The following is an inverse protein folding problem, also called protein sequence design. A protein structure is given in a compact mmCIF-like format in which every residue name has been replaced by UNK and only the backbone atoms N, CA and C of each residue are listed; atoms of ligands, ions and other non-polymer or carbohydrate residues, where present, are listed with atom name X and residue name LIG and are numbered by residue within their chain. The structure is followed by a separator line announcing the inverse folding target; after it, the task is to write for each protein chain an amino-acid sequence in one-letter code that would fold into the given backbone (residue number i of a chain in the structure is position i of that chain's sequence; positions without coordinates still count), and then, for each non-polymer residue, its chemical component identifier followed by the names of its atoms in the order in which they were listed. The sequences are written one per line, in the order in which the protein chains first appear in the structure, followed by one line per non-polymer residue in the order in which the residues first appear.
data_IF_332845805705
#
_entry.id   IF_332845805705
#
_cell.length_a   1.000
_cell.length_b   1.000
_cell.length_c   1.000
_cell.angle_alpha   90.00
_cell.angle_beta   90.00
_cell.angle_gamma   90.00
#
_symmetry.space_group_name_H-M   'P 1'
#
loop_
_entity.id
_entity.type
_entity.pdbx_description
1 polymer ?
#
# COMPACT_ATOMS: atom_id res chain seq x y z
N UNK A 1 21.19 41.61 -52.27
CA UNK A 1 20.56 40.11 -51.77
C UNK A 1 21.38 39.54 -51.06
N UNK A 2 20.54 39.37 -49.65
CA UNK A 2 21.41 39.46 -48.51
C UNK A 2 21.37 37.37 -48.79
N UNK A 3 22.90 37.14 -48.27
CA UNK A 3 23.38 35.59 -48.25
C UNK A 3 22.87 35.26 -46.86
N UNK A 4 22.65 33.89 -46.70
CA UNK A 4 21.96 32.77 -46.10
C UNK A 4 23.42 33.08 -44.27
N UNK A 5 22.93 33.00 -43.31
CA UNK A 5 24.02 32.79 -42.23
C UNK A 5 23.81 31.39 -41.15
N UNK A 6 24.75 30.99 -41.57
CA UNK A 6 24.76 29.52 -40.95
C UNK A 6 24.34 29.31 -39.30
N UNK A 7 23.47 28.35 -38.86
CA UNK A 7 23.35 27.89 -37.56
C UNK A 7 24.57 27.51 -36.72
N UNK A 8 24.34 28.15 -35.30
CA UNK A 8 24.78 28.08 -34.15
C UNK A 8 25.09 26.43 -33.44
N UNK A 9 25.90 25.98 -33.87
CA UNK A 9 26.05 24.63 -32.57
C UNK A 9 25.88 25.12 -30.86
N UNK A 10 24.96 24.52 -30.47
CA UNK A 10 24.88 24.55 -28.68
C UNK A 10 25.49 22.98 -28.10
N UNK A 11 27.09 23.40 -27.69
CA UNK A 11 27.54 22.31 -27.21
C UNK A 11 26.40 22.00 -25.83
N UNK A 12 26.11 20.66 -25.78
CA UNK A 12 25.90 20.04 -24.46
C UNK A 12 26.67 19.67 -23.62
N UNK A 13 26.63 20.14 -22.57
CA UNK A 13 27.41 19.41 -21.52
C UNK A 13 27.22 18.04 -20.71
N UNK A 14 28.23 17.13 -21.14
CA UNK A 14 27.99 16.31 -20.13
C UNK A 14 28.59 16.31 -18.90
N UNK A 15 28.11 16.40 -18.02
CA UNK A 15 28.25 15.95 -16.48
C UNK A 15 28.36 14.65 -16.10
N UNK A 16 29.74 14.18 -15.62
CA UNK A 16 29.93 12.76 -14.48
C UNK A 16 30.01 12.97 -13.42
N UNK A 17 28.83 12.60 -12.70
CA UNK A 17 28.49 12.35 -11.58
C UNK A 17 28.16 10.92 -10.46
N UNK A 18 29.15 10.10 -10.70
CA UNK A 18 28.73 9.18 -9.59
C UNK A 18 30.04 8.00 -9.70
N UNK A 19 30.48 8.88 -8.41
CA UNK A 19 31.57 7.80 -7.49
C UNK A 19 31.31 7.96 -6.40
N UNK A 20 30.51 7.08 -5.43
CA UNK A 20 30.42 7.07 -4.30
C UNK A 20 30.62 5.82 -3.43
N UNK A 21 32.26 5.57 -3.55
CA UNK A 21 32.58 4.02 -3.21
C UNK A 21 33.25 4.05 -2.06
N UNK A 22 32.48 2.95 -0.75
CA UNK A 22 33.39 2.77 0.46
C UNK A 22 34.37 3.67 1.12
N UNK A 23 33.47 4.30 2.24
CA UNK A 23 34.07 4.90 3.40
C UNK A 23 33.52 3.64 4.56
N UNK A 24 33.91 2.49 4.49
CA UNK A 24 33.68 1.77 6.16
C UNK A 24 34.90 2.96 7.41
N UNK A 25 34.02 3.81 7.70
CA UNK A 25 34.87 3.93 9.10
C UNK A 25 35.02 3.14 10.23
N UNK A 26 36.13 2.68 10.14
CA UNK A 26 36.10 2.20 11.78
C UNK A 26 36.64 2.90 12.64
N UNK A 27 35.46 2.92 13.65
CA UNK A 27 35.53 3.52 14.70
C UNK A 27 36.47 3.50 15.68
N UNK A 28 37.71 4.37 16.07
CA UNK A 28 38.58 4.07 17.66
C UNK A 28 37.31 3.69 18.39
N UNK A 29 38.43 2.15 19.28
CA UNK A 29 37.58 1.59 20.28
C UNK A 29 38.24 2.11 21.43
N UNK A 30 38.13 3.45 21.96
CA UNK A 30 39.07 3.88 22.81
C UNK A 30 37.96 4.62 23.75
N UNK A 31 37.41 4.58 25.12
CA UNK A 31 36.97 5.23 26.04
C UNK A 31 35.22 5.23 25.94
N UNK A 32 35.00 4.00 27.04
CA UNK A 32 33.73 3.87 27.29
C UNK A 32 33.62 3.23 28.72
N UNK A 33 34.42 3.75 29.80
CA UNK A 33 34.09 2.91 30.53
C UNK A 33 33.63 4.31 31.95
N UNK A 34 32.28 4.30 31.79
CA UNK A 34 31.37 4.56 32.58
C UNK A 34 29.58 5.23 31.98
N UNK A 35 29.59 4.63 30.82
CA UNK A 35 28.23 4.69 30.05
C UNK A 35 27.19 3.82 31.06
N UNK A 36 26.38 4.76 31.59
CA UNK A 36 25.37 3.84 32.76
C UNK A 36 24.65 3.04 31.40
N UNK A 37 24.33 1.61 31.60
CA UNK A 37 23.50 0.52 30.75
C UNK A 37 22.44 1.50 30.36
N UNK A 38 22.51 1.38 28.86
CA UNK A 38 20.99 2.00 28.64
C UNK A 38 19.88 1.53 29.33
N UNK A 39 18.91 2.53 29.64
CA UNK A 39 17.47 1.64 30.30
C UNK A 39 16.73 1.45 29.13
N UNK A 40 16.27 0.08 29.38
CA UNK A 40 15.59 -0.80 28.31
C UNK A 40 14.56 -0.25 28.24
N UNK A 41 14.41 0.18 26.97
CA UNK A 41 13.23 0.59 26.14
C UNK A 41 11.70 0.04 27.20
N UNK A 42 10.76 1.37 27.38
CA UNK A 42 9.51 0.62 27.77
C UNK A 42 8.77 -0.11 27.20
N UNK A 43 7.93 -1.24 27.45
CA UNK A 43 7.46 -2.04 27.20
C UNK A 43 5.99 -1.27 26.05
N UNK A 44 5.22 -1.86 24.96
CA UNK A 44 4.23 -1.28 24.43
C UNK A 44 3.08 -0.88 25.19
N UNK A 45 2.68 -1.66 26.21
CA UNK A 45 1.66 -1.93 26.84
C UNK A 45 1.81 -0.57 27.88
N UNK A 46 3.28 -0.51 28.56
CA UNK A 46 3.43 0.63 29.18
C UNK A 46 3.49 1.72 28.58
N UNK A 47 3.77 2.24 27.47
CA UNK A 47 3.46 2.78 26.85
C UNK A 47 1.75 3.69 26.76
N UNK A 48 1.30 2.26 26.16
CA UNK A 48 -0.27 2.21 25.58
C UNK A 48 -1.43 2.57 27.39
N UNK A 49 -0.56 2.23 28.40
CA UNK A 49 -1.11 2.67 29.99
C UNK A 49 -0.80 3.63 30.28
N UNK A 50 0.24 4.19 29.71
CA UNK A 50 0.57 5.58 29.77
C UNK A 50 -0.41 6.40 29.45
N UNK A 51 -0.52 6.65 28.00
CA UNK A 51 -1.34 7.28 27.13
C UNK A 51 -3.02 7.26 27.40
N UNK A 52 -3.53 6.41 28.01
CA UNK A 52 -4.99 6.29 28.30
C UNK A 52 -5.04 6.84 29.84
N UNK A 53 -3.98 7.44 30.16
CA UNK A 53 -4.05 8.36 31.78
C UNK A 53 -4.12 9.37 31.71
N UNK A 54 -4.02 10.16 30.15
CA UNK A 54 -3.12 11.45 29.64
C UNK A 54 -5.17 11.93 29.58
N UNK A 55 -5.47 12.89 29.82
CA UNK A 55 -6.52 13.69 29.25
C UNK A 55 -6.10 14.35 27.49
N UNK A 56 -7.60 14.59 26.57
CA UNK A 56 -7.57 15.23 25.46
C UNK A 56 -6.13 15.83 25.50
N UNK A 57 -5.90 17.21 25.54
CA UNK A 57 -5.08 17.94 25.60
C UNK A 57 -3.42 17.50 25.85
N UNK A 58 -3.43 16.74 26.81
CA UNK A 58 -2.34 16.11 26.99
C UNK A 58 -1.71 14.74 25.70
N UNK A 59 -2.92 14.50 25.34
CA UNK A 59 -2.66 13.56 24.05
C UNK A 59 -2.18 14.25 22.92
N UNK A 60 -3.09 15.49 23.01
CA UNK A 60 -2.47 16.48 21.31
C UNK A 60 -1.24 16.76 21.12
N UNK A 61 -1.03 17.33 22.80
CA UNK A 61 0.60 17.97 22.87
C UNK A 61 1.52 17.04 22.47
N UNK A 62 1.40 15.38 23.26
CA UNK A 62 2.12 14.73 22.86
C UNK A 62 2.57 14.13 21.23
N UNK A 63 1.20 14.38 20.79
CA UNK A 63 1.67 14.22 19.40
C UNK A 63 1.96 14.99 18.42
N UNK A 64 1.97 16.13 18.83
CA UNK A 64 1.94 17.45 17.99
C UNK A 64 3.78 17.18 18.49
N UNK A 65 4.19 17.28 19.47
CA UNK A 65 5.72 17.28 19.87
C UNK A 65 6.60 16.22 19.39
N UNK A 66 5.88 14.58 19.42
CA UNK A 66 6.37 13.58 18.36
C UNK A 66 6.34 13.97 16.99
N UNK A 67 5.51 14.50 16.43
CA UNK A 67 5.39 15.09 15.42
C UNK A 67 6.82 15.53 14.19
N UNK A 68 7.06 16.83 15.39
CA UNK A 68 7.73 17.67 15.01
C UNK A 68 9.13 16.69 15.52
N UNK A 69 9.24 16.34 16.36
CA UNK A 69 10.58 15.37 16.69
C UNK A 69 10.77 14.60 15.33
N UNK A 70 9.80 13.79 14.79
CA UNK A 70 9.72 12.73 13.73
C UNK A 70 10.42 13.10 12.97
N UNK A 71 10.09 14.71 12.43
CA UNK A 71 10.23 15.03 11.24
C UNK A 71 11.81 16.05 10.73
N UNK A 72 12.13 16.17 12.21
CA UNK A 72 13.61 16.38 12.23
C UNK A 72 14.66 14.60 11.75
N UNK A 73 14.03 14.26 12.35
CA UNK A 73 15.05 12.61 11.97
C UNK A 73 15.47 12.39 10.81
N UNK A 74 16.73 12.12 10.45
CA UNK A 74 17.41 11.72 9.63
C UNK A 74 17.95 10.51 9.16
N UNK A 75 16.50 9.75 9.79
CA UNK A 75 16.52 8.59 9.27
C UNK A 75 16.57 7.81 7.87
N UNK A 76 16.13 6.92 7.05
CA UNK A 76 16.38 6.61 5.87
C UNK A 76 15.13 6.24 5.76
N UNK A 77 14.21 6.06 6.46
CA UNK A 77 12.45 5.84 6.09
C UNK A 77 11.84 7.00 5.88
N UNK A 78 12.40 8.28 6.80
CA UNK A 78 12.32 9.49 6.95
C UNK A 78 12.72 10.51 5.38
N UNK A 79 14.25 10.04 5.15
CA UNK A 79 13.78 10.70 3.89
C UNK A 79 13.21 9.83 2.98
N UNK A 80 13.19 8.91 2.76
CA UNK A 80 11.71 8.00 1.85
C UNK A 80 10.74 8.84 1.66
N UNK A 81 10.21 9.08 2.98
CA UNK A 81 8.92 9.93 3.15
C UNK A 81 9.15 11.08 2.67
N UNK A 82 9.73 12.13 2.82
CA UNK A 82 10.23 13.02 2.51
C UNK A 82 10.24 13.40 0.90
N UNK A 83 10.85 12.16 0.46
CA UNK A 83 11.52 12.38 -1.37
C UNK A 83 9.94 11.76 -1.88
N UNK A 84 9.14 10.53 -1.07
CA UNK A 84 7.68 10.69 -1.30
C UNK A 84 6.38 11.62 -1.94
N UNK A 85 6.65 12.42 -0.58
CA UNK A 85 6.04 13.82 -0.54
C UNK A 85 6.64 14.89 -1.42
N UNK A 86 7.62 14.78 -1.35
CA UNK A 86 8.82 16.51 -1.65
C UNK A 86 7.36 17.20 -3.05
N UNK A 87 6.71 16.44 -3.89
CA UNK A 87 5.34 17.33 -4.70
C UNK A 87 4.75 16.53 -4.58
N UNK A 88 3.32 16.45 -3.93
CA UNK A 88 2.32 16.40 -3.98
C UNK A 88 1.30 17.36 -5.22
N UNK A 89 0.72 16.22 -6.18
CA UNK A 89 0.23 16.99 -7.24
C UNK A 89 -0.87 18.23 -6.45
N UNK A 90 -1.94 17.13 -5.52
CA UNK A 90 -3.07 18.06 -4.25
C UNK A 90 -2.19 18.31 -2.98
N UNK A 91 -2.74 19.54 -2.38
CA UNK A 91 -2.44 19.62 -1.20
C UNK A 91 -3.39 18.77 0.07
N UNK A 92 -3.04 17.41 1.25
CA UNK A 92 -3.30 16.66 1.76
C UNK A 92 -5.31 16.44 2.10
N UNK A 93 -5.31 17.66 1.98
CA UNK A 93 -6.77 18.02 2.32
C UNK A 93 -7.95 17.88 0.85
N UNK A 94 -7.40 18.45 -0.29
CA UNK A 94 -8.02 18.22 -1.16
C UNK A 94 -7.89 17.38 -2.01
N UNK A 95 -7.22 16.17 -1.38
CA UNK A 95 -7.65 14.93 -1.63
C UNK A 95 -9.51 14.23 -1.81
N UNK A 96 -10.17 14.05 -2.64
CA UNK A 96 -11.74 13.83 -2.12
C UNK A 96 -11.45 12.28 -1.79
N UNK A 97 -12.34 11.95 -0.71
CA UNK A 97 -13.08 10.81 0.47
C UNK A 97 -12.78 9.53 -0.67
N UNK A 98 -13.27 8.50 -0.11
CA UNK A 98 -13.27 7.30 -1.06
C UNK A 98 -15.10 7.09 -1.10
N UNK A 99 -15.61 7.12 -2.20
CA UNK A 99 -16.82 6.89 -2.60
C UNK A 99 -17.13 5.30 -1.89
N UNK A 100 -18.38 5.34 -1.11
CA UNK A 100 -18.97 4.21 -0.73
C UNK A 100 -19.07 2.95 -2.50
N UNK A 101 -18.85 1.63 -1.74
CA UNK A 101 -18.57 0.70 -2.83
C UNK A 101 -19.93 0.93 -3.82
N UNK A 102 -20.29 0.66 -4.82
CA UNK A 102 -21.38 0.55 -5.27
C UNK A 102 -21.83 -1.25 -5.77
N UNK A 103 -22.55 -1.68 -5.71
CA UNK A 103 -23.26 -2.66 -6.45
C UNK A 103 -23.93 -2.21 -8.21
N UNK A 104 -23.42 -3.65 -8.71
CA UNK A 104 -24.37 -3.57 -9.99
C UNK A 104 -25.56 -3.87 -10.12
N UNK A 105 -26.45 -3.05 -10.99
CA UNK A 105 -27.74 -2.74 -10.89
C UNK A 105 -28.19 -3.99 -11.44
N UNK A 106 -29.13 -4.82 -10.88
CA UNK A 106 -29.91 -5.60 -11.67
C UNK A 106 -30.67 -5.35 -12.73
N UNK A 107 -31.79 -4.90 -12.80
CA UNK A 107 -32.32 -4.34 -13.95
C UNK A 107 -31.57 -4.10 -14.96
N UNK A 108 -30.30 -3.39 -15.26
CA UNK A 108 -29.41 -3.41 -16.16
C UNK A 108 -28.88 -4.59 -16.60
N UNK A 109 -28.60 -5.55 -15.56
CA UNK A 109 -26.96 -6.51 -16.23
C UNK A 109 -27.78 -8.10 -15.88
N UNK A 110 -28.67 -8.00 -15.25
CA UNK A 110 -30.02 -9.28 -14.91
C UNK A 110 -31.55 -8.95 -15.61
N UNK A 111 -31.78 -8.55 -16.59
CA UNK A 111 -32.96 -7.67 -16.88
C UNK A 111 -34.40 -9.01 -16.21
N UNK A 112 -33.77 -10.39 -16.87
CA UNK A 112 -34.48 -10.96 -16.50
C UNK A 112 -35.15 -11.68 -15.37
N UNK A 113 -34.26 -11.65 -14.70
CA UNK A 113 -34.29 -11.84 -13.10
C UNK A 113 -33.89 -10.77 -12.11
N UNK A 114 -34.26 -9.52 -11.86
CA UNK A 114 -33.82 -8.63 -11.27
C UNK A 114 -34.05 -8.51 -10.00
N UNK A 115 -33.09 -9.16 -9.08
CA UNK A 115 -32.73 -9.41 -7.77
C UNK A 115 -32.34 -8.18 -7.26
N UNK A 116 -33.09 -7.20 -6.42
CA UNK A 116 -32.96 -6.16 -5.39
C UNK A 116 -31.41 -6.23 -5.06
N UNK A 117 -30.63 -5.73 -5.01
CA UNK A 117 -29.33 -5.52 -3.94
C UNK A 117 -29.72 -4.65 -2.68
N UNK A 118 -29.72 -5.39 -1.37
CA UNK A 118 -30.12 -5.00 -0.24
C UNK A 118 -28.61 -4.72 0.29
N UNK A 119 -27.97 -3.70 0.98
CA UNK A 119 -26.84 -3.71 1.82
C UNK A 119 -27.59 -4.38 3.07
N UNK A 120 -26.53 -5.31 4.28
CA UNK A 120 -26.61 -5.49 5.15
C UNK A 120 -26.13 -4.57 6.20
N UNK A 121 -27.18 -4.68 7.41
CA UNK A 121 -26.92 -3.51 8.46
C UNK A 121 -25.47 -3.41 8.80
N UNK A 122 -24.80 -2.29 9.24
CA UNK A 122 -23.57 -2.32 9.67
C UNK A 122 -23.82 -2.93 11.34
N UNK A 123 -22.64 -3.84 11.58
CA UNK A 123 -22.17 -4.61 12.55
C UNK A 123 -23.05 -5.78 12.84
N UNK A 124 -23.89 -6.14 11.83
CA UNK A 124 -24.71 -7.56 11.39
C UNK A 124 -23.61 -8.68 11.88
N UNK A 125 -24.24 -9.73 12.74
CA UNK A 125 -23.54 -10.80 12.79
C UNK A 125 -23.09 -11.63 11.55
N UNK A 126 -24.23 -11.40 10.31
CA UNK A 126 -24.08 -11.91 8.90
C UNK A 126 -22.68 -11.52 8.28
N UNK A 127 -22.48 -9.86 8.39
CA UNK A 127 -21.81 -9.51 7.61
C UNK A 127 -20.33 -9.62 8.13
N UNK A 128 -20.30 -9.25 9.59
CA UNK A 128 -18.86 -9.52 10.47
C UNK A 128 -18.36 -11.00 10.19
N UNK A 129 -19.55 -12.42 10.33
CA UNK A 129 -18.55 -13.44 9.94
C UNK A 129 -18.27 -13.53 8.58
N UNK A 130 -18.64 -12.78 7.78
CA UNK A 130 -18.67 -13.18 6.19
C UNK A 130 -17.24 -12.28 6.04
N UNK A 131 -16.98 -11.34 6.70
CA UNK A 131 -15.96 -10.58 6.57
C UNK A 131 -14.59 -10.87 6.91
N UNK A 132 -14.48 -11.81 8.25
CA UNK A 132 -13.79 -12.94 8.86
C UNK A 132 -13.29 -13.74 8.35
N UNK A 133 -14.07 -14.24 7.27
CA UNK A 133 -14.29 -15.94 6.26
C UNK A 133 -13.19 -15.11 4.95
N UNK A 134 -13.54 -14.14 3.79
CA UNK A 134 -13.03 -13.69 3.51
C UNK A 134 -11.82 -13.02 4.05
N UNK A 135 -11.33 -12.25 4.74
CA UNK A 135 -9.99 -11.94 5.04
C UNK A 135 -9.48 -13.20 6.23
N UNK A 136 -9.46 -14.08 6.24
CA UNK A 136 -9.03 -15.11 6.97
C UNK A 136 -7.63 -15.36 6.85
N UNK A 137 -7.52 -15.68 5.52
CA UNK A 137 -6.00 -15.90 5.12
C UNK A 137 -5.35 -14.48 4.37
N UNK A 138 -6.12 -13.16 4.64
CA UNK A 138 -5.39 -12.36 4.56
C UNK A 138 -4.81 -11.51 5.83
N UNK A 139 -3.24 -11.44 5.83
CA UNK A 139 -2.68 -10.95 7.38
C UNK A 139 -3.03 -9.54 7.43
N UNK A 140 -3.01 -9.55 8.87
CA UNK A 140 -3.64 -8.10 9.35
C UNK A 140 -2.25 -7.11 9.23
N UNK A 141 -2.85 -5.77 8.77
CA UNK A 141 -1.92 -4.59 8.38
C UNK A 141 -2.19 -4.23 10.12
N UNK A 142 -0.96 -3.65 10.28
CA UNK A 142 -0.28 -3.22 11.55
C UNK A 142 -0.58 -1.66 11.66
N UNK A 143 -0.23 -0.73 10.17
CA UNK A 143 -0.85 0.21 10.06
C UNK A 143 -1.95 1.02 9.63
N UNK A 144 -2.99 1.36 10.84
CA UNK A 144 -4.22 2.44 10.21
C UNK A 144 -4.14 3.24 9.39
N UNK A 145 -4.38 3.29 8.07
CA UNK A 145 -4.83 3.89 7.55
C UNK A 145 -5.25 4.92 7.32
N UNK A 146 -5.16 6.40 6.66
CA UNK A 146 -6.15 7.26 6.49
C UNK A 146 -5.70 8.14 5.11
N UNK A 147 -5.26 7.02 4.19
CA UNK A 147 -4.78 7.36 2.83
C UNK A 147 -4.71 5.25 2.11
N UNK A 148 -5.81 5.55 0.80
CA UNK A 148 -5.67 4.64 -0.16
C UNK A 148 -5.45 4.93 -1.43
N UNK A 149 -5.44 4.45 -2.29
CA UNK A 149 -5.01 4.62 -3.59
C UNK A 149 -6.24 3.81 -4.65
N UNK A 150 -7.28 4.62 -5.07
CA UNK A 150 -7.77 4.18 -5.84
C UNK A 150 -7.20 3.69 -7.54
N UNK A 151 -7.69 2.51 -7.71
CA UNK A 151 -7.14 2.12 -9.07
C UNK A 151 -8.16 2.11 -10.25
N UNK A 152 -9.32 2.07 -9.97
CA UNK A 152 -10.25 2.91 -10.76
C UNK A 152 -10.00 4.46 -11.44
N UNK A 153 -9.96 5.60 -10.09
CA UNK A 153 -10.25 6.62 -10.45
C UNK A 153 -8.23 6.98 -10.69
N UNK A 154 -7.39 6.07 -10.17
CA UNK A 154 -5.92 6.55 -9.96
C UNK A 154 -5.47 7.44 -9.21
N UNK A 155 -6.15 7.93 -8.23
CA UNK A 155 -6.05 8.86 -7.37
C UNK A 155 -5.86 8.68 -6.38
N UNK A 156 -5.47 9.12 -5.11
CA UNK A 156 -5.45 8.80 -3.73
C UNK A 156 -6.75 9.13 -3.18
N UNK A 157 -7.06 8.61 -2.31
CA UNK A 157 -8.66 8.92 -1.89
C UNK A 157 -8.37 8.84 -0.23
N UNK A 158 -9.50 9.97 0.84
CA UNK A 158 -9.29 9.81 2.29
C UNK A 158 -9.91 8.65 2.62
N UNK A 159 -9.41 7.73 3.45
CA UNK A 159 -10.24 7.08 4.37
C UNK A 159 -11.86 7.28 4.34
N UNK A 160 -12.87 7.03 4.13
CA UNK A 160 -13.90 7.54 5.59
C UNK A 160 -14.39 7.63 6.38
N UNK A 161 -14.68 8.57 7.43
CA UNK A 161 -13.95 8.16 9.29
C UNK A 161 -12.86 8.46 9.56
N UNK A 162 -11.83 8.51 9.06
CA UNK A 162 -10.44 8.67 8.97
C UNK A 162 -10.08 10.51 9.01
N UNK A 163 -9.91 10.70 10.44
CA UNK A 163 -9.33 12.62 10.67
C UNK A 163 -7.74 12.04 10.14
N UNK A 164 -7.11 12.94 9.43
CA UNK A 164 -5.75 13.47 9.14
C UNK A 164 -4.90 13.42 10.00
N UNK A 165 -5.55 14.34 11.17
CA UNK A 165 -5.42 14.64 12.69
C UNK A 165 -6.10 13.72 13.58
N UNK A 166 -6.23 12.76 13.58
CA UNK A 166 -6.56 11.40 14.65
C UNK A 166 -5.56 10.93 15.25
N UNK A 167 -5.23 11.39 16.54
CA UNK A 167 -4.37 11.66 17.65
C UNK A 167 -4.44 9.86 18.51
N UNK A 168 -5.31 9.29 18.42
CA UNK A 168 -5.36 7.83 18.47
C UNK A 168 -4.61 7.42 17.36
N UNK A 169 -5.02 7.36 16.17
CA UNK A 169 -4.54 6.68 15.16
C UNK A 169 -2.68 6.75 15.11
N UNK A 170 -2.77 8.48 15.04
CA UNK A 170 -1.20 8.58 15.14
C UNK A 170 -0.15 8.02 16.06
N UNK A 171 -0.77 7.81 17.37
CA UNK A 171 -0.24 7.32 18.53
C UNK A 171 0.04 5.77 18.19
N UNK A 172 -1.25 4.94 17.51
CA UNK A 172 -1.29 3.87 17.19
C UNK A 172 -0.25 3.52 16.65
N UNK A 173 -0.07 3.91 15.45
CA UNK A 173 0.68 3.92 14.06
C UNK A 173 2.76 3.84 14.78
N UNK A 174 2.70 5.50 15.65
CA UNK A 174 3.80 5.46 16.33
C UNK A 174 4.40 4.39 16.99
N UNK A 175 3.37 3.50 17.76
CA UNK A 175 4.02 2.88 18.64
C UNK A 175 4.09 1.02 17.47
N UNK A 176 3.55 1.85 16.73
CA UNK A 176 4.05 0.30 15.87
C UNK A 176 4.83 0.22 14.88
N UNK A 177 5.84 2.05 15.12
CA UNK A 177 6.76 1.95 14.79
C UNK A 177 6.67 3.03 13.18
N UNK A 178 5.64 3.50 12.97
CA UNK A 178 4.95 4.13 11.70
C UNK A 178 5.28 5.56 12.07
N UNK A 179 5.92 6.06 11.22
CA UNK A 179 5.99 7.98 11.82
C UNK A 179 4.46 8.71 10.92
N UNK A 180 4.40 9.73 11.02
CA UNK A 180 3.30 10.70 10.63
C UNK A 180 3.36 10.41 8.99
N UNK A 181 2.37 10.66 7.94
CA UNK A 181 2.62 10.59 6.44
C UNK A 181 2.57 9.19 5.67
N UNK A 182 3.00 8.06 6.43
CA UNK A 182 4.03 7.15 6.06
C UNK A 182 2.51 6.56 5.18
N UNK A 183 1.52 6.86 5.43
CA UNK A 183 0.25 6.33 4.60
C UNK A 183 0.20 6.77 3.48
N UNK A 184 0.13 8.18 3.59
CA UNK A 184 0.29 9.09 2.33
C UNK A 184 1.19 8.58 1.48
N UNK A 185 2.63 8.83 2.10
CA UNK A 185 3.77 8.31 1.04
C UNK A 185 3.65 6.50 0.57
N UNK A 186 3.02 6.13 1.29
CA UNK A 186 3.23 4.29 0.61
C UNK A 186 1.60 4.98 -0.54
N UNK A 187 0.82 5.24 -0.29
CA UNK A 187 -0.46 5.29 -1.77
C UNK A 187 0.33 6.14 -2.64
N UNK A 188 1.21 7.36 -2.20
CA UNK A 188 1.44 7.96 -3.37
C UNK A 188 2.61 7.11 -4.49
N UNK A 189 3.47 6.30 -3.59
CA UNK A 189 4.68 5.35 -4.71
C UNK A 189 3.35 4.61 -5.24
N UNK A 190 2.38 3.85 -4.70
CA UNK A 190 1.39 3.31 -5.29
C UNK A 190 1.23 3.64 -6.25
N UNK A 191 0.22 4.60 -6.32
CA UNK A 191 0.34 5.48 -7.41
C UNK A 191 1.16 5.83 -8.64
N UNK A 192 2.73 6.16 -8.19
CA UNK A 192 3.19 6.22 -9.21
C UNK A 192 3.94 4.80 -9.45
N UNK A 193 3.83 3.54 -9.25
CA UNK A 193 4.02 2.62 -9.87
C UNK A 193 2.81 1.88 -10.66
N UNK A 194 1.65 2.06 -10.59
CA UNK A 194 0.46 1.94 -11.70
C UNK A 194 0.25 2.53 -12.92
N UNK A 195 0.38 2.11 -14.26
CA UNK A 195 0.73 2.62 -15.38
C UNK A 195 -0.95 2.44 -15.75
N UNK A 196 -1.71 2.35 -15.16
CA UNK A 196 -3.09 2.54 -14.95
C UNK A 196 -3.67 1.07 -16.45
N UNK A 197 -3.42 -0.04 -16.52
CA UNK A 197 -3.35 -1.02 -17.55
C UNK A 197 -4.83 -1.70 -17.46
N UNK A 198 -4.19 -1.72 -16.22
CA UNK A 198 -6.07 -2.87 -15.59
C UNK A 198 -7.12 -1.84 -14.67
N UNK A 199 -6.79 -0.80 -15.47
CA UNK A 199 -8.12 -0.03 -14.64
C UNK A 199 -9.28 -0.19 -14.62
N UNK A 200 -9.89 -0.37 -16.02
CA UNK A 200 -11.36 -0.79 -16.53
C UNK A 200 -11.49 -2.19 -15.44
N UNK A 201 -10.67 -3.16 -15.24
CA UNK A 201 -10.55 -4.53 -14.53
C UNK A 201 -11.08 -3.90 -12.97
N UNK A 202 -9.96 -3.27 -12.62
CA UNK A 202 -9.91 -2.98 -11.17
C UNK A 202 -11.29 -1.86 -10.61
N UNK A 203 -11.69 -1.62 -11.67
CA UNK A 203 -13.01 -0.45 -10.99
C UNK A 203 -14.03 -1.67 -11.00
N UNK A 204 -14.86 -2.38 -12.34
CA UNK A 204 -15.28 -3.33 -12.16
C UNK A 204 -15.23 -4.47 -10.84
N UNK A 205 -14.06 -4.54 -10.26
CA UNK A 205 -13.68 -5.08 -9.25
C UNK A 205 -13.87 -4.73 -8.26
N UNK A 206 -14.02 -3.66 -8.09
CA UNK A 206 -14.18 -2.87 -6.83
C UNK A 206 -15.54 -2.60 -6.42
N UNK A 207 -16.52 -2.76 -6.85
CA UNK A 207 -18.06 -3.01 -6.53
C UNK A 207 -18.20 -3.99 -5.18
N UNK A 208 -18.73 -3.59 -4.28
CA UNK A 208 -18.97 -4.56 -3.52
C UNK A 208 -19.87 -6.37 -3.85
N UNK A 209 -18.87 -6.82 -3.18
CA UNK A 209 -20.00 -8.19 -3.39
C UNK A 209 -21.63 -8.55 -2.93
N UNK A 210 -22.05 -9.36 -3.66
CA UNK A 210 -23.29 -9.59 -3.32
C UNK A 210 -23.28 -11.03 -3.53
N UNK A 211 -24.47 -11.42 -2.49
CA UNK A 211 -24.92 -12.92 -2.56
C UNK A 211 -26.14 -13.65 -3.62
N UNK A 212 -26.37 -14.48 -3.92
CA UNK A 212 -27.68 -14.99 -4.36
C UNK A 212 -28.86 -14.16 -4.04
N UNK A 213 -28.98 -14.17 -2.56
CA UNK A 213 -30.08 -13.67 -2.10
C UNK A 213 -30.38 -11.88 -2.68
N UNK A 214 -29.30 -11.17 -3.03
CA UNK A 214 -29.07 -9.82 -3.43
C UNK A 214 -28.94 -9.35 -1.98
N UNK A 215 -28.10 -9.75 -1.39
CA UNK A 215 -27.56 -9.74 0.04
C UNK A 215 -25.87 -8.40 -0.31
N UNK A 216 -25.90 -6.82 -0.06
CA UNK A 216 -24.71 -6.44 -0.14
C UNK A 216 -24.38 -6.32 1.26
N UNK A 217 -22.65 -7.15 0.64
CA UNK A 217 -21.61 -7.20 1.92
C UNK A 217 -20.82 -5.16 1.86
N UNK A 218 -21.02 -4.82 2.36
CA UNK A 218 -20.47 -3.46 2.98
C UNK A 218 -18.86 -3.48 3.62
N UNK A 219 -17.63 -3.00 2.35
CA UNK A 219 -16.29 -3.40 3.37
C UNK A 219 -15.88 -4.66 2.48
N UNK A 220 -16.43 -5.44 1.31
CA UNK A 220 -16.22 -6.31 0.90
C UNK A 220 -15.98 -5.99 -0.55
N UNK A 221 -14.99 -6.13 -1.29
CA UNK A 221 -15.10 -6.35 -2.73
C UNK A 221 -15.22 -7.37 -3.75
N UNK A 222 -15.40 -7.24 -4.72
CA UNK A 222 -15.79 -8.12 -5.81
C UNK A 222 -14.01 -9.11 -5.66
N UNK A 223 -12.91 -8.14 -5.53
CA UNK A 223 -11.52 -8.34 -5.43
C UNK A 223 -11.45 -8.89 -4.26
N UNK A 224 -11.75 -8.65 -3.38
CA UNK A 224 -11.41 -9.30 -1.93
C UNK A 224 -12.21 -10.85 -1.66
N UNK A 225 -13.38 -11.18 -2.28
CA UNK A 225 -13.96 -12.08 -2.50
C UNK A 225 -13.44 -13.21 -3.48
N UNK A 226 -12.65 -12.61 -4.85
CA UNK A 226 -12.27 -13.60 -5.47
C UNK A 226 -10.67 -13.70 -4.95
N UNK A 227 -10.35 -13.05 -4.72
CA UNK A 227 -8.79 -13.09 -3.22
C UNK A 227 -9.03 -14.14 -3.06
N UNK A 228 -10.35 -14.39 -1.79
CA UNK A 228 -10.15 -15.55 -1.00
C UNK A 228 -9.67 -16.72 -0.88
N UNK A 229 -9.83 -16.93 -2.07
CA UNK A 229 -9.67 -18.64 -1.71
C UNK A 229 -10.04 -19.57 -1.17
N UNK A 230 -11.65 -18.55 -1.36
CA UNK A 230 -12.34 -19.94 -1.05
C UNK A 230 -13.67 -19.92 -1.46
N UNK A 231 -14.51 -21.10 -1.59
CA UNK A 231 -15.85 -21.41 -2.47
C UNK A 231 -17.09 -20.49 -2.06
N UNK A 232 -17.35 -19.35 -3.10
CA UNK A 232 -18.33 -18.51 -2.64
C UNK A 232 -18.97 -18.82 -4.21
N UNK A 233 -20.29 -18.34 -4.22
CA UNK A 233 -21.52 -18.43 -4.99
C UNK A 233 -21.56 -17.30 -5.57
N UNK A 234 -21.23 -16.64 -6.99
CA UNK A 234 -21.21 -15.28 -7.60
C UNK A 234 -22.66 -15.27 -8.67
N UNK A 235 -23.20 -14.44 -7.83
CA UNK A 235 -24.64 -14.11 -8.45
C UNK A 235 -24.86 -13.82 -9.93
N UNK A 236 -25.45 -14.24 -10.90
CA UNK A 236 -25.55 -13.92 -12.08
C UNK A 236 -24.86 -12.26 -12.19
N UNK A 237 -25.91 -11.38 -11.78
CA UNK A 237 -25.98 -9.91 -11.95
C UNK A 237 -24.12 -9.88 -11.51
N UNK A 238 -23.49 -9.74 -10.91
CA UNK A 238 -22.25 -9.50 -10.70
C UNK A 238 -21.16 -10.32 -11.59
N UNK A 239 -21.55 -11.09 -12.02
CA UNK A 239 -20.36 -11.90 -12.77
C UNK A 239 -20.90 -11.23 -14.48
N UNK A 240 -22.15 -11.18 -14.64
CA UNK A 240 -22.41 -10.00 -16.01
C UNK A 240 -22.30 -8.51 -16.16
N UNK A 241 -22.37 -8.10 -14.63
CA UNK A 241 -21.90 -6.77 -14.60
C UNK A 241 -20.43 -6.83 -14.79
N UNK A 242 -19.36 -7.93 -14.10
CA UNK A 242 -17.87 -7.28 -14.62
C UNK A 242 -17.86 -8.02 -16.06
N UNK A 243 -18.42 -8.23 -17.14
CA UNK A 243 -18.37 -8.97 -18.40
C UNK A 243 -18.70 -7.65 -19.29
N UNK A 244 -19.92 -7.65 -19.13
CA UNK A 244 -20.45 -6.24 -19.87
C UNK A 244 -19.93 -4.74 -19.52
N UNK A 245 -19.07 -4.37 -18.28
CA UNK A 245 -18.28 -3.39 -18.26
C UNK A 245 -17.19 -3.42 -18.35
N UNK A 246 -16.44 -4.63 -18.76
CA UNK A 246 -14.81 -4.94 -18.57
C UNK A 246 -14.86 -5.20 -20.38
N UNK A 247 -15.70 -6.41 -21.02
CA UNK A 247 -16.02 -6.37 -22.63
C UNK A 247 -16.41 -5.80 -23.25
N UNK A 248 -17.92 -5.62 -22.71
CA UNK A 248 -19.05 -4.48 -23.18
C UNK A 248 -19.65 -5.90 -24.14
N UNK A 249 -19.67 -6.78 -23.89
CA UNK A 249 -20.25 -8.26 -24.55
C UNK A 249 -21.82 -8.44 -24.15
N UNK A 250 -22.60 -7.75 -23.98
CA UNK A 250 -24.02 -7.58 -23.97
C UNK A 250 -24.57 -9.01 -25.03
N UNK A 251 -24.13 -9.42 -25.82
CA UNK A 251 -25.21 -9.92 -26.57
C UNK A 251 -24.80 -11.52 -26.34
N UNK A 252 -23.51 -12.23 -25.41
CA UNK A 252 -23.25 -13.58 -25.59
C UNK A 252 -23.63 -13.43 -24.29
N UNK A 253 -22.92 -13.11 -23.11
CA UNK A 253 -23.74 -13.05 -21.91
C UNK A 253 -24.69 -12.96 -21.76
N UNK A 254 -26.10 -13.30 -20.87
CA UNK A 254 -27.35 -12.91 -20.95
C UNK A 254 -27.78 -13.91 -19.74
N UNK A 255 -28.51 -12.75 -18.96
CA UNK A 255 -29.24 -13.89 -17.68
C UNK A 255 -30.86 -14.25 -18.56
N UNK A 256 -31.12 -15.58 -18.05
CA UNK A 256 -30.00 -16.50 -17.00
C UNK A 256 -29.25 -17.28 -17.59
N UNK A 257 -27.89 -17.17 -17.24
CA UNK A 257 -26.80 -17.58 -17.53
C UNK A 257 -26.47 -19.09 -17.98
N UNK A 258 -26.41 -19.38 -19.39
CA UNK A 258 -26.43 -20.90 -19.55
C UNK A 258 -25.07 -21.79 -19.64
N UNK A 259 -23.96 -20.91 -19.83
CA UNK A 259 -22.80 -21.43 -19.97
C UNK A 259 -21.84 -20.84 -18.89
N UNK A 260 -22.15 -21.21 -17.59
CA UNK A 260 -21.44 -20.37 -16.20
C UNK A 260 -20.40 -20.98 -16.07
N UNK A 261 -19.78 -21.94 -16.49
CA UNK A 261 -18.31 -22.11 -16.13
C UNK A 261 -17.40 -21.56 -17.48
N UNK A 262 -17.90 -21.29 -18.27
CA UNK A 262 -17.17 -20.56 -19.83
C UNK A 262 -16.96 -19.03 -18.87
N UNK A 263 -18.59 -18.74 -18.56
CA UNK A 263 -18.20 -17.25 -17.84
C UNK A 263 -17.61 -17.32 -16.70
N UNK A 264 -17.05 -18.05 -15.86
CA UNK A 264 -16.28 -17.85 -14.91
C UNK A 264 -14.97 -17.96 -14.83
N UNK A 265 -14.12 -18.90 -16.12
CA UNK A 265 -13.36 -19.20 -16.64
C UNK A 265 -13.05 -17.49 -17.38
N UNK A 266 -13.31 -16.92 -17.90
CA UNK A 266 -13.46 -15.72 -18.37
C UNK A 266 -12.99 -14.47 -17.78
N UNK A 267 -14.07 -14.68 -16.41
CA UNK A 267 -13.58 -13.79 -15.76
C UNK A 267 -12.39 -14.03 -14.88
N UNK A 268 -12.23 -15.29 -14.07
CA UNK A 268 -10.90 -15.69 -13.46
C UNK A 268 -9.56 -15.26 -14.61
N UNK A 269 -9.71 -15.73 -16.30
CA UNK A 269 -8.84 -14.50 -16.68
C UNK A 269 -8.18 -13.30 -16.43
N UNK A 270 -9.37 -12.30 -16.44
CA UNK A 270 -9.30 -10.51 -16.42
C UNK A 270 -9.31 -10.90 -15.08
N UNK A 271 -9.36 -11.52 -14.04
CA UNK A 271 -9.38 -11.24 -12.19
C UNK A 271 -7.29 -11.81 -12.00
N UNK A 272 -7.09 -12.68 -12.65
CA UNK A 272 -5.86 -13.36 -12.59
C UNK A 272 -4.97 -11.88 -13.04
N UNK A 273 -4.88 -11.54 -14.37
CA UNK A 273 -4.05 -10.20 -14.70
C UNK A 273 -4.42 -8.62 -13.83
N UNK A 274 -5.63 -9.18 -13.37
CA UNK A 274 -5.99 -7.01 -12.72
C UNK A 274 -5.04 -7.87 -10.97
N UNK A 275 -5.17 -8.71 -10.64
CA UNK A 275 -4.67 -9.59 -9.61
C UNK A 275 -3.05 -9.09 -9.12
N UNK A 276 -2.45 -9.76 -10.54
CA UNK A 276 -0.79 -9.96 -10.58
C UNK A 276 -0.52 -8.24 -10.50
N UNK A 277 -1.28 -7.51 -11.60
CA UNK A 277 -0.41 -6.41 -11.91
C UNK A 277 -0.97 -5.41 -9.97
N UNK A 278 -1.90 -5.34 -9.67
CA UNK A 278 -2.26 -4.91 -8.38
C UNK A 278 -1.35 -5.29 -7.19
N UNK A 279 -1.22 -6.71 -7.08
CA UNK A 279 -0.74 -7.29 -6.13
C UNK A 279 0.76 -6.68 -5.76
N UNK A 280 1.77 -7.06 -7.17
CA UNK A 280 3.02 -6.55 -7.41
C UNK A 280 3.11 -5.03 -6.96
N UNK A 281 2.41 -4.31 -7.51
CA UNK A 281 2.63 -2.64 -6.93
C UNK A 281 2.30 -2.30 -5.40
N UNK A 282 0.83 -3.05 -5.14
CA UNK A 282 0.84 -3.24 -3.70
C UNK A 282 2.14 -3.50 -2.91
N UNK A 283 2.57 -4.52 -3.57
CA UNK A 283 3.59 -5.23 -2.58
C UNK A 283 4.69 -4.27 -2.34
N UNK A 284 4.99 -3.89 -3.37
CA UNK A 284 6.70 -2.66 -3.80
C UNK A 284 6.16 -1.89 -2.97
N UNK A 285 5.10 -0.77 -3.29
CA UNK A 285 4.97 0.22 -2.27
C UNK A 285 4.88 0.05 -0.93
N UNK A 286 4.21 -1.32 -0.36
CA UNK A 286 4.61 -1.58 1.31
C UNK A 286 5.77 -1.55 1.97
N UNK A 287 6.90 -2.51 0.82
CA UNK A 287 8.08 -3.00 0.96
C UNK A 287 9.11 -1.23 0.88
N UNK A 288 8.21 -0.44 0.25
CA UNK A 288 9.27 0.66 0.06
C UNK A 288 9.54 1.61 1.38
N UNK A 289 9.08 1.28 2.62
CA UNK A 289 9.03 2.48 3.26
C UNK A 289 9.09 1.12 5.11
N UNK A 290 8.76 0.09 4.74
CA UNK A 290 8.72 -1.13 5.68
C UNK A 290 9.53 -2.01 5.62
N UNK A 291 10.07 -1.94 6.95
CA UNK A 291 11.22 -3.33 7.12
C UNK A 291 10.79 -4.67 7.01
N UNK A 292 9.96 -5.09 7.81
CA UNK A 292 9.16 -5.97 8.69
C UNK A 292 7.71 -5.49 7.83
N UNK A 293 7.56 -5.25 6.92
CA UNK A 293 6.15 -5.27 6.11
C UNK A 293 5.31 -6.45 6.36
N UNK A 294 3.63 -6.66 6.80
CA UNK A 294 2.98 -7.54 5.91
C UNK A 294 2.49 -7.52 4.46
N UNK A 295 3.04 -8.53 3.78
CA UNK A 295 2.42 -8.95 2.31
C UNK A 295 1.31 -10.07 2.17
N UNK A 296 0.12 -9.44 1.21
CA UNK A 296 -0.30 -10.30 1.10
C UNK A 296 0.08 -11.50 -0.47
N UNK A 297 -1.04 -12.18 -0.71
CA UNK A 297 -0.91 -12.91 -2.29
C UNK A 297 0.53 -13.74 -2.65
N UNK A 298 0.75 -14.08 -1.77
CA UNK A 298 1.89 -14.94 -1.58
C UNK A 298 3.71 -14.03 -1.69
N UNK A 299 3.75 -13.15 -1.69
CA UNK A 299 4.83 -11.66 -1.75
C UNK A 299 5.68 -11.86 -0.81
N UNK A 300 5.02 -12.45 0.83
CA UNK A 300 6.05 -12.18 1.96
C UNK A 300 6.87 -13.16 1.89
N UNK A 301 7.07 -14.28 1.47
CA UNK A 301 8.30 -15.08 0.98
C UNK A 301 9.17 -14.16 -0.15
N UNK A 302 8.76 -13.19 -0.53
CA UNK A 302 9.88 -12.62 -1.52
C UNK A 302 10.62 -10.87 -0.68
N UNK A 303 10.09 -11.03 0.20
CA UNK A 303 10.28 -9.30 0.90
C UNK A 303 11.79 -8.78 0.78
N UNK A 304 12.94 -10.22 0.93
CA UNK A 304 13.87 -9.56 1.08
C UNK A 304 14.34 -9.22 -0.47
N UNK A 305 13.48 -9.84 -1.57
CA UNK A 305 14.32 -9.46 -2.96
C UNK A 305 13.56 -8.13 -3.62
N UNK A 306 12.13 -7.69 -2.21
CA UNK A 306 11.58 -6.59 -3.05
C UNK A 306 12.26 -5.52 -2.70
N UNK A 307 12.82 -5.44 -1.33
CA UNK A 307 13.78 -5.27 -0.69
C UNK A 307 15.14 -4.78 -1.72
N UNK A 308 15.43 -5.15 -2.13
CA UNK A 308 16.68 -5.73 -3.04
C UNK A 308 16.16 -5.04 -4.78
N UNK A 309 14.77 -5.26 -5.09
CA UNK A 309 14.26 -4.75 -6.46
C UNK A 309 14.23 -3.07 -6.19
N UNK A 310 13.90 -2.81 -4.66
CA UNK A 310 14.01 -0.96 -4.54
C UNK A 310 15.60 -0.57 -5.00
N UNK A 311 16.51 -1.10 -3.83
CA UNK A 311 17.88 -0.80 -4.09
C UNK A 311 18.53 -0.60 -5.47
N UNK A 312 17.95 -1.85 -6.57
CA UNK A 312 18.25 -2.00 -7.87
C UNK A 312 17.69 -0.65 -8.72
N UNK A 313 17.08 0.13 -8.32
CA UNK A 313 16.26 1.24 -8.95
C UNK A 313 16.57 2.55 -8.22
N UNK A 314 17.22 2.53 -7.22
CA UNK A 314 18.04 3.51 -5.95
C UNK A 314 16.89 4.05 -5.95
N UNK A 315 15.79 3.55 -5.10
CA UNK A 315 14.20 3.84 -4.79
C UNK A 315 13.65 5.00 -5.14
N UNK A 316 13.79 5.16 -6.70
CA UNK A 316 12.82 6.29 -7.44
C UNK A 316 11.80 5.13 -7.83
N UNK A 317 10.70 5.26 -7.40
CA UNK A 317 9.40 4.63 -8.08
C UNK A 317 8.97 4.76 -9.06
N UNK A 318 9.45 6.07 -10.11
CA UNK A 318 9.23 6.22 -11.60
C UNK A 318 9.77 5.58 -11.88
N UNK A 319 11.43 4.96 -11.47
CA UNK A 319 12.22 4.36 -12.61
C UNK A 319 11.98 2.84 -12.49
N UNK A 320 11.59 2.76 -10.84
CA UNK A 320 10.96 0.96 -11.07
C UNK A 320 9.66 0.77 -11.64
N UNK A 321 8.65 1.80 -12.21
CA UNK A 321 7.70 1.68 -12.94
C UNK A 321 7.72 1.34 -14.07
N UNK A 322 9.00 2.40 -14.54
CA UNK A 322 9.45 1.81 -16.49
C UNK A 322 9.80 0.52 -16.37
N UNK A 323 10.21 -0.33 -15.52
CA UNK A 323 10.47 -1.94 -15.37
C UNK A 323 9.45 -2.87 -15.23
N UNK A 324 8.09 -2.70 -14.26
CA UNK A 324 7.21 -3.33 -14.23
C UNK A 324 6.80 -4.23 -15.23
N UNK A 325 6.27 -5.69 -15.69
CA UNK A 325 5.92 -6.06 -16.58
C UNK A 325 4.04 -5.44 -16.45
N UNK A 326 3.90 -5.99 -17.53
CA UNK A 326 2.13 -6.05 -18.15
C UNK A 326 2.51 -7.54 -16.94
N UNK A 327 0.86 -7.37 -17.04
CA UNK A 327 0.31 -8.28 -16.27
C UNK A 327 0.08 -9.74 -16.62
N UNK A 328 0.29 -10.39 -18.29
CA UNK A 328 0.54 -11.69 -19.10
C UNK A 328 2.19 -11.69 -18.79
N UNK A 329 3.20 -11.03 -18.64
CA UNK A 329 4.38 -11.16 -18.40
C UNK A 329 4.99 -11.49 -17.07
N UNK A 330 4.11 -11.22 -16.06
CA UNK A 330 4.62 -10.87 -14.56
C UNK A 330 5.21 -11.86 -13.93
N UNK A 331 4.95 -13.66 -14.16
CA UNK A 331 5.60 -14.72 -13.41
C UNK A 331 7.21 -15.15 -14.11
N UNK A 332 7.20 -15.17 -15.47
CA UNK A 332 8.12 -14.61 -15.89
C UNK A 332 9.34 -13.71 -15.67
N UNK A 333 8.44 -12.66 -15.39
CA UNK A 333 9.54 -11.57 -14.52
C UNK A 333 9.92 -11.90 -13.60
N UNK A 334 9.18 -12.08 -12.66
CA UNK A 334 9.87 -11.95 -11.40
C UNK A 334 10.85 -13.24 -11.28
N UNK A 335 10.00 -14.23 -11.62
CA UNK A 335 11.27 -15.16 -11.89
C UNK A 335 12.81 -14.86 -12.05
N UNK A 336 12.92 -14.02 -13.32
CA UNK A 336 14.28 -13.59 -14.19
C UNK A 336 14.52 -12.71 -13.25
N UNK A 337 14.02 -11.62 -12.22
CA UNK A 337 14.21 -11.37 -11.69
C UNK A 337 14.94 -11.25 -10.09
N UNK A 338 13.86 -12.50 -9.85
CA UNK A 338 14.60 -12.90 -8.81
C UNK A 338 15.74 -13.64 -8.70
N UNK A 339 15.67 -14.47 -9.76
CA UNK A 339 16.98 -15.55 -10.00
C UNK A 339 18.06 -14.49 -10.22
N UNK A 340 17.87 -12.95 -10.59
CA UNK A 340 19.04 -12.35 -10.94
C UNK A 340 19.69 -12.21 -9.23
N UNK A 341 18.32 -11.42 -8.68
CA UNK A 341 18.97 -10.93 -7.25
C UNK A 341 19.52 -12.02 -6.90
N UNK A 342 19.06 -13.40 -6.44
CA UNK A 342 19.81 -14.95 -5.48
C UNK A 342 20.90 -15.03 -6.12
N UNK A 343 20.86 -14.71 -7.58
CA UNK A 343 22.58 -15.39 -7.90
C UNK A 343 23.71 -13.84 -7.80
N UNK A 344 22.84 -12.68 -6.95
CA UNK A 344 23.84 -11.53 -7.26
C UNK A 344 24.23 -11.46 -5.71
N UNK A 345 25.32 -11.63 -4.93
CA UNK A 345 25.69 -11.79 -4.08
C UNK A 345 25.43 -9.93 -3.36
N UNK A 346 25.94 -9.31 -4.24
CA UNK A 346 26.01 -7.79 -4.00
C UNK A 346 24.66 -7.33 -3.49
N UNK A 347 23.50 -7.57 -4.63
CA UNK A 347 21.85 -7.58 -4.67
C UNK A 347 21.09 -8.19 -3.60
N UNK A 348 21.67 -8.78 -3.28
CA UNK A 348 20.53 -9.84 -2.11
C UNK A 348 21.22 -9.25 -0.74
N UNK A 349 22.20 -8.61 -0.40
CA UNK A 349 23.31 -8.19 0.60
C UNK A 349 22.13 -6.62 1.25
N UNK A 350 22.21 -5.93 0.04
CA UNK A 350 21.94 -5.04 -0.10
C UNK A 350 20.44 -4.55 0.00
N UNK A 351 19.74 -5.79 -0.28
CA UNK A 351 18.23 -6.13 -0.32
C UNK A 351 18.06 -6.76 1.68
N UNK A 352 18.86 -7.17 1.97
CA UNK A 352 18.96 -7.81 3.55
C UNK A 352 19.20 -6.39 4.10
N UNK A 353 20.40 -5.44 3.89
CA UNK A 353 20.86 -4.36 4.66
C UNK A 353 19.85 -3.02 4.76
N UNK A 354 18.86 -3.04 3.33
CA UNK A 354 17.74 -2.25 3.71
C UNK A 354 16.69 -2.36 4.01
N UNK A 355 16.29 -4.28 4.18
CA UNK A 355 15.55 -4.05 5.60
C UNK A 355 15.82 -3.73 6.79
N UNK A 356 16.88 -4.29 7.32
CA UNK A 356 17.69 -4.18 8.35
C UNK A 356 17.32 -2.82 8.82
N UNK A 357 17.64 -2.15 8.06
CA UNK A 357 18.05 -0.21 8.05
C UNK A 357 16.11 0.42 8.00
N UNK A 358 15.33 -0.32 7.42
CA UNK A 358 13.74 0.37 7.66
C UNK A 358 13.64 -0.36 9.05
N UNK A 359 13.94 -1.37 9.77
CA UNK A 359 13.82 -2.16 10.95
C UNK A 359 14.22 -1.26 12.13
N UNK A 360 15.04 -0.87 12.01
CA UNK A 360 15.83 -0.01 12.86
C UNK A 360 15.46 1.28 13.01
N UNK A 361 14.77 1.72 12.02
CA UNK A 361 14.08 3.26 11.78
C UNK A 361 12.77 3.37 12.55
N UNK A 362 11.75 1.75 12.38
CA UNK A 362 10.88 1.89 12.93
C UNK A 362 11.35 1.90 14.31
N UNK A 363 11.94 1.18 14.90
CA UNK A 363 12.66 1.23 16.33
C UNK A 363 12.95 2.63 16.52
N UNK A 364 13.79 3.75 15.83
CA UNK A 364 13.77 4.75 16.35
C UNK A 364 12.89 5.59 16.62
N UNK A 365 11.68 5.44 15.41
CA UNK A 365 10.14 6.25 15.49
C UNK A 365 9.78 6.04 16.79
N UNK A 366 9.60 3.97 17.50
CA UNK A 366 9.20 4.18 18.36
C UNK A 366 9.76 4.90 19.78
N UNK A 367 10.98 4.89 19.65
CA UNK A 367 11.94 5.18 20.24
C UNK A 367 11.96 6.57 21.03
N UNK A 368 11.55 7.45 19.60
CA UNK A 368 10.95 8.67 20.16
C UNK A 368 9.74 9.01 20.91
N UNK A 369 8.59 8.36 20.74
CA UNK A 369 7.31 8.58 21.04
C UNK A 369 7.49 8.46 22.68
N UNK A 370 8.42 7.20 22.78
CA UNK A 370 8.67 6.80 24.43
C UNK A 370 9.47 7.84 24.76
N UNK A 371 10.27 8.90 24.41
CA UNK A 371 10.76 10.01 24.75
C UNK A 371 10.24 11.13 24.80
N UNK A 372 9.54 11.39 24.14
CA UNK A 372 8.61 12.62 24.22
C UNK A 372 8.04 12.41 25.40
N UNK A 373 6.92 11.02 25.40
CA UNK A 373 5.79 10.65 26.88
C UNK A 373 6.96 10.89 27.96
N UNK A 374 8.13 10.24 27.93
CA UNK A 374 9.11 10.44 29.06
C UNK A 374 9.23 11.89 29.76
N UNK A 375 9.72 13.02 28.34
CA UNK A 375 10.07 14.23 28.93
C UNK A 375 8.56 15.41 29.17
N UNK A 376 7.48 14.89 28.53
CA UNK A 376 6.23 14.76 29.05
C UNK A 376 5.74 15.02 30.53
N UNK A 377 6.34 13.67 31.09
CA UNK A 377 6.22 13.19 32.46
C UNK A 377 4.78 12.39 32.50
N UNK A 378 4.37 11.71 31.07
CA UNK A 378 3.25 10.80 31.11
C UNK A 378 4.11 9.43 31.12
N UNK A 379 5.26 9.08 31.07
CA UNK A 379 5.94 8.04 31.79
C UNK A 379 7.14 7.91 32.31
N UNK A 380 7.36 7.23 33.20
CA UNK A 380 8.22 7.29 34.26
C UNK A 380 9.67 5.89 33.96
#
# INVERSE_FOLDING_TARGET
MIAPTSPTRRRHVLAPLAVALGLCLSAPAAALQGAKKPARPPSDRAVTKAWRKLGPDGRQEIVDWFSAEVEFLDTFQMRLIRFALEDPERPPLLWPERESSRTYDAATHAPSQPIERKWLPEGSRVLKRFRVRVFKKIPERRLDSAWEYDYATRELRRVPGKSLDDVERIFQNALAGFPPNLDMAEALVERALDDGAQRRVLEAFAHAYTDRDGRAFRGVSLYDAWCSGFEMEMPDVDTLGVIHEVLDDWSTWKAPVRKQASLYDRIGELFADARRHRGLRHALARSYLTGDVVLRDNYQLNLDRLHALWDMNSSEPKTLAKRLPAAEDWEDWLDQTFSRINKNEALWAAGLGRRATLVADAARVRATLARVMREYGALR
#
